data_IF_723522934193
#
_entry.id   IF_723522934193
#
_cell.length_a   1.000
_cell.length_b   1.000
_cell.length_c   1.000
_cell.angle_alpha   90.00
_cell.angle_beta   90.00
_cell.angle_gamma   90.00
#
_symmetry.space_group_name_H-M   'P 1'
#
loop_
_entity.id
_entity.type
_entity.pdbx_description
1 polymer ?
#
# COMPACT_ATOMS: atom_id res chain seq x y z
N UNK A 1 5.22 14.32 16.86
CA UNK A 1 4.64 15.21 16.69
C UNK A 1 2.89 14.61 17.31
N UNK A 2 1.99 14.88 18.30
CA UNK A 2 1.17 14.62 18.64
C UNK A 2 0.10 15.54 18.07
N UNK A 3 -0.28 14.75 16.92
CA UNK A 3 -1.91 15.08 16.06
C UNK A 3 -3.09 14.64 16.05
N UNK A 4 -3.33 14.72 17.61
CA UNK A 4 -4.73 14.05 18.28
C UNK A 4 -6.12 14.90 17.73
N UNK A 5 -5.86 16.00 16.73
CA UNK A 5 -6.97 17.03 16.78
C UNK A 5 -7.23 17.59 15.54
N UNK A 6 -7.13 16.60 14.77
CA UNK A 6 -7.42 17.17 13.04
C UNK A 6 -8.94 16.21 12.95
N UNK A 7 -9.96 15.79 13.53
CA UNK A 7 -10.79 14.81 13.17
C UNK A 7 -11.64 15.95 13.28
N UNK A 8 -12.26 15.70 11.13
CA UNK A 8 -13.13 16.86 10.96
C UNK A 8 -12.46 17.84 10.16
N UNK A 9 -11.65 18.74 10.14
CA UNK A 9 -11.16 19.74 9.49
C UNK A 9 -11.04 19.06 7.97
N UNK A 10 -11.71 20.06 6.94
CA UNK A 10 -11.62 19.90 5.53
C UNK A 10 -10.01 20.05 5.13
N UNK A 11 -9.64 19.27 4.50
CA UNK A 11 -7.62 19.20 3.56
C UNK A 11 -7.96 20.33 2.86
N UNK A 12 -6.96 20.56 3.10
CA UNK A 12 -6.44 21.89 1.76
C UNK A 12 -5.77 21.05 0.49
N UNK A 13 -5.72 21.28 -0.78
CA UNK A 13 -4.67 21.33 -1.68
C UNK A 13 -3.32 20.36 -1.74
N UNK A 14 -2.89 21.73 -0.04
CA UNK A 14 -1.45 21.24 -0.09
C UNK A 14 -1.24 20.15 0.99
N UNK A 15 -2.75 19.47 1.81
CA UNK A 15 -2.41 18.39 2.10
C UNK A 15 -2.60 17.43 0.96
N UNK A 16 -3.13 17.16 0.52
CA UNK A 16 -3.28 16.31 -0.76
C UNK A 16 -2.38 16.38 -1.49
N UNK A 17 -1.86 17.14 -1.78
CA UNK A 17 -0.16 17.10 -2.25
C UNK A 17 0.63 16.81 -1.49
N UNK A 18 0.87 17.32 -0.44
CA UNK A 18 2.09 16.59 0.26
C UNK A 18 1.80 15.17 0.62
N UNK A 19 0.71 14.64 0.85
CA UNK A 19 0.32 13.61 1.10
C UNK A 19 0.39 12.65 -0.12
N UNK A 20 0.21 12.88 -1.65
CA UNK A 20 1.05 12.05 -3.03
C UNK A 20 2.25 12.67 -3.03
N UNK A 21 3.23 13.08 -2.73
CA UNK A 21 4.40 13.49 -2.74
C UNK A 21 4.84 12.71 -1.61
N UNK A 22 4.14 12.12 -0.33
CA UNK A 22 4.95 10.84 0.59
C UNK A 22 4.65 10.04 0.51
N UNK A 23 3.63 9.46 -0.60
CA UNK A 23 3.53 8.50 -0.96
C UNK A 23 4.27 7.67 -1.86
N UNK A 24 4.14 8.95 -3.08
CA UNK A 24 5.60 8.79 -4.14
C UNK A 24 6.48 8.10 -3.30
N UNK A 25 7.47 8.88 -2.60
CA UNK A 25 8.61 8.79 -2.01
C UNK A 25 8.21 6.96 -1.61
N UNK A 26 7.61 6.70 -0.64
CA UNK A 26 7.22 5.43 -0.17
C UNK A 26 7.26 4.63 -1.00
N UNK A 27 6.40 4.67 -2.03
CA UNK A 27 5.68 3.18 -2.70
C UNK A 27 6.73 3.26 -3.50
N UNK A 28 7.89 4.57 -4.32
CA UNK A 28 9.19 3.99 -5.07
C UNK A 28 10.13 3.13 -4.84
N UNK A 29 10.62 3.54 -3.37
CA UNK A 29 11.37 3.64 -2.03
C UNK A 29 11.38 1.51 -1.86
N UNK A 30 9.99 1.15 -2.24
CA UNK A 30 9.10 -0.13 -2.29
C UNK A 30 8.91 -0.63 -3.23
N UNK A 31 9.42 -0.47 -4.54
CA UNK A 31 9.23 -0.82 -5.88
C UNK A 31 7.36 -0.70 -6.06
N UNK A 32 6.50 0.10 -5.44
CA UNK A 32 5.45 -0.30 -5.94
C UNK A 32 4.64 0.90 -6.29
N UNK A 33 5.39 0.43 -7.66
CA UNK A 33 5.52 1.38 -9.33
C UNK A 33 3.87 2.07 -9.71
N UNK A 34 2.76 0.87 -9.40
CA UNK A 34 1.77 1.44 -10.14
C UNK A 34 0.86 2.70 -8.94
N UNK A 35 1.33 2.42 -7.64
CA UNK A 35 0.80 3.56 -6.26
C UNK A 35 1.20 4.19 -7.05
N UNK A 36 2.58 4.28 -6.74
CA UNK A 36 3.31 5.48 -6.94
C UNK A 36 3.26 6.29 -8.75
N UNK A 37 3.11 5.86 -9.61
CA UNK A 37 2.49 6.00 -11.08
C UNK A 37 1.01 6.73 -10.84
N UNK A 38 0.11 6.49 -10.19
CA UNK A 38 -1.14 7.03 -9.45
C UNK A 38 -1.47 7.73 -9.26
N UNK A 39 -0.29 8.52 -7.99
CA UNK A 39 -0.30 9.27 -7.27
C UNK A 39 0.62 10.69 -7.95
N UNK A 40 1.70 10.24 -8.80
CA UNK A 40 2.32 10.96 -10.21
C UNK A 40 1.07 11.71 -10.68
N UNK A 41 0.31 10.95 -11.51
CA UNK A 41 -1.04 11.42 -12.00
C UNK A 41 -1.60 12.26 -11.27
N UNK A 42 -2.15 12.39 -10.32
CA UNK A 42 -2.94 13.27 -9.49
C UNK A 42 -2.04 14.56 -9.38
N UNK A 43 -0.85 14.21 -9.39
CA UNK A 43 -0.13 15.45 -8.79
C UNK A 43 0.09 16.58 -10.59
N UNK A 44 -0.08 15.95 -11.61
CA UNK A 44 -0.06 16.46 -13.07
C UNK A 44 -1.17 17.46 -12.52
N UNK A 45 -2.54 16.93 -12.73
CA UNK A 45 -3.32 17.78 -12.47
C UNK A 45 -3.72 18.93 -11.50
N UNK A 46 -3.32 19.05 -10.36
CA UNK A 46 -3.08 19.99 -9.45
C UNK A 46 -2.09 21.30 -10.27
N UNK A 47 -2.76 22.28 -9.36
CA UNK A 47 -2.21 23.98 -10.16
C UNK A 47 -0.77 24.11 -9.45
N UNK A 48 -0.30 24.39 -10.58
CA UNK A 48 1.33 25.17 -10.59
C UNK A 48 2.01 25.71 -8.95
N UNK A 49 1.17 26.50 -8.69
CA UNK A 49 1.19 27.41 -7.04
C UNK A 49 1.43 26.83 -6.11
N UNK A 50 0.59 25.11 -5.94
CA UNK A 50 0.84 23.77 -5.00
C UNK A 50 2.04 23.75 -5.12
N UNK A 51 1.97 22.77 -5.99
CA UNK A 51 3.14 22.23 -6.82
C UNK A 51 4.65 22.94 -6.32
N UNK A 52 4.80 24.12 -7.01
CA UNK A 52 5.89 24.91 -6.69
C UNK A 52 6.24 24.90 -5.18
N UNK A 53 5.28 24.60 -3.85
CA UNK A 53 5.45 24.99 -2.78
C UNK A 53 5.81 23.87 -2.19
N UNK A 54 6.20 22.15 -2.65
CA UNK A 54 6.39 20.96 -2.43
C UNK A 54 7.89 20.86 -2.64
N UNK A 55 8.17 20.45 -0.74
CA UNK A 55 9.48 19.56 -0.56
C UNK A 55 9.98 18.89 -1.82
N UNK A 56 10.78 18.57 -2.72
CA UNK A 56 10.87 17.32 -3.41
C UNK A 56 11.64 16.32 -3.38
N UNK A 57 13.10 17.26 -2.74
CA UNK A 57 14.38 16.65 -1.80
C UNK A 57 14.05 16.25 -0.52
N UNK A 58 13.14 16.47 -0.05
CA UNK A 58 12.88 15.70 1.46
C UNK A 58 12.69 14.47 1.39
N UNK A 59 13.43 13.32 1.08
CA UNK A 59 13.39 12.05 1.16
C UNK A 59 14.05 11.50 2.47
N UNK A 60 13.15 10.26 3.22
CA UNK A 60 13.54 10.16 4.25
C UNK A 60 15.05 9.31 3.85
N UNK A 61 15.39 8.62 2.27
CA UNK A 61 16.45 7.85 2.08
C UNK A 61 17.48 9.03 1.77
N UNK A 62 17.59 10.30 1.64
CA UNK A 62 18.96 11.36 2.20
C UNK A 62 20.02 10.90 3.14
N UNK A 63 19.32 10.25 4.48
CA UNK A 63 19.89 10.40 6.04
C UNK A 63 20.44 8.80 5.96
N UNK A 64 20.28 8.04 4.71
CA UNK A 64 21.08 7.13 4.70
C UNK A 64 22.63 6.46 4.67
N UNK A 65 23.49 5.93 5.29
CA UNK A 65 24.47 5.56 4.31
C UNK A 65 24.70 5.12 3.36
N UNK A 66 26.12 6.09 2.92
CA UNK A 66 26.37 5.15 1.07
C UNK A 66 26.44 3.61 0.81
N UNK A 67 26.93 3.04 1.98
CA UNK A 67 26.57 1.71 1.40
C UNK A 67 25.73 1.00 1.56
N UNK A 68 24.65 1.27 2.44
CA UNK A 68 23.02 0.64 2.68
C UNK A 68 22.71 1.48 1.28
N UNK A 69 22.43 2.61 0.73
CA UNK A 69 22.08 3.63 -0.36
C UNK A 69 22.38 2.51 -1.75
N UNK A 70 23.60 2.26 -1.87
CA UNK A 70 24.16 1.43 -2.67
C UNK A 70 23.08 -0.24 -2.94
N UNK A 71 23.07 -0.53 -1.42
CA UNK A 71 23.05 -1.97 -1.40
C UNK A 71 21.14 -2.15 -1.90
N UNK A 72 20.36 -1.35 -1.61
CA UNK A 72 18.71 -0.92 -1.59
C UNK A 72 18.80 -0.35 -3.33
N UNK A 73 19.48 0.59 -3.82
CA UNK A 73 19.62 0.39 -5.31
C UNK A 73 19.33 -0.48 -6.06
N UNK A 74 20.56 -1.61 -5.71
CA UNK A 74 21.10 -2.48 -6.08
C UNK A 74 19.52 -3.66 -6.33
N UNK A 75 19.09 -3.67 -5.00
CA UNK A 75 17.91 -4.37 -5.10
C UNK A 75 16.85 -4.08 -5.39
N UNK A 76 16.54 -2.93 -5.80
CA UNK A 76 15.44 -2.10 -6.58
C UNK A 76 15.50 -2.08 -7.96
N UNK A 77 16.94 -2.28 -8.74
CA UNK A 77 16.52 -2.74 -9.94
C UNK A 77 16.84 -3.96 -9.99
N UNK A 78 17.17 -5.19 -9.40
CA UNK A 78 16.80 -6.37 -9.21
C UNK A 78 15.30 -6.74 -9.33
N UNK A 79 14.83 -6.17 -8.45
CA UNK A 79 13.28 -6.21 -8.64
C UNK A 79 12.69 -5.94 -10.00
N UNK A 80 13.05 -4.51 -9.94
CA UNK A 80 12.91 -3.60 -11.86
C UNK A 80 13.17 -4.83 -12.71
N UNK A 81 13.79 -5.44 -12.65
CA UNK A 81 14.52 -6.43 -13.94
C UNK A 81 13.74 -7.90 -13.67
N UNK A 82 12.39 -7.76 -12.39
CA UNK A 82 12.35 -9.37 -12.35
C UNK A 82 12.97 -9.94 -11.94
N UNK A 83 14.34 -9.89 -11.42
CA UNK A 83 14.67 -10.91 -10.85
C UNK A 83 14.78 -11.30 -9.34
N UNK A 84 13.52 -11.18 -8.47
CA UNK A 84 13.04 -11.49 -7.58
C UNK A 84 14.02 -12.37 -6.50
N UNK A 85 14.48 -13.86 -7.16
CA UNK A 85 15.54 -14.72 -6.18
C UNK A 85 17.05 -13.26 -5.75
N UNK A 86 17.26 -13.49 -6.67
CA UNK A 86 18.61 -12.15 -6.68
C UNK A 86 18.21 -11.49 -5.67
N UNK A 87 17.03 -10.87 -5.69
CA UNK A 87 16.78 -9.42 -4.46
C UNK A 87 16.84 -9.97 -3.33
N UNK A 88 15.59 -11.24 -3.26
CA UNK A 88 15.05 -11.38 -1.95
C UNK A 88 16.74 -12.43 -1.59
N UNK A 89 17.68 -12.94 -1.95
CA UNK A 89 18.78 -13.70 -2.06
C UNK A 89 19.98 -12.32 -1.01
N UNK A 90 19.43 -11.50 -1.54
CA UNK A 90 20.73 -10.05 -0.97
C UNK A 90 20.29 -9.77 0.22
N UNK A 91 18.80 -9.13 -0.23
CA UNK A 91 18.72 -8.57 1.25
C UNK A 91 18.24 -10.03 2.57
N UNK A 92 18.65 -11.07 2.11
CA UNK A 92 18.43 -12.12 3.41
C UNK A 92 19.35 -12.56 4.77
N UNK A 93 20.42 -11.36 4.28
CA UNK A 93 21.41 -10.78 5.61
C UNK A 93 20.65 -9.39 6.28
N UNK A 94 20.15 -8.94 5.84
CA UNK A 94 20.24 -7.59 6.04
C UNK A 94 18.63 -7.52 6.12
N UNK A 95 17.48 -8.29 5.84
CA UNK A 95 16.72 -7.97 6.69
C UNK A 95 16.43 -8.11 8.33
N UNK A 96 15.89 -6.64 8.73
CA UNK A 96 15.63 -6.37 10.29
C UNK A 96 16.30 -5.01 10.18
N UNK A 97 17.32 -4.03 9.57
CA UNK A 97 17.57 -2.95 10.07
C UNK A 97 16.75 -1.92 9.64
N UNK A 98 15.95 -2.36 8.09
CA UNK A 98 15.37 -0.81 7.69
C UNK A 98 13.85 -1.47 7.34
N UNK A 99 13.12 -1.10 7.63
CA UNK A 99 11.32 -1.32 7.42
C UNK A 99 11.17 -2.00 5.83
N UNK A 100 11.94 -0.51 5.21
CA UNK A 100 12.03 -0.71 3.47
C UNK A 100 12.66 -2.22 2.98
N UNK A 101 13.99 -2.19 3.63
CA UNK A 101 14.35 -3.63 3.06
C UNK A 101 13.50 -5.23 3.81
N UNK A 102 12.75 -4.85 4.98
CA UNK A 102 11.80 -5.86 5.69
C UNK A 102 10.81 -6.08 3.93
N UNK A 103 9.99 -4.84 3.55
CA UNK A 103 9.09 -4.75 2.82
C UNK A 103 10.06 -5.31 1.36
N UNK A 104 10.75 -4.51 1.06
CA UNK A 104 11.60 -5.51 -0.59
C UNK A 104 11.92 -6.97 -0.06
N UNK A 105 12.17 -7.24 1.22
CA UNK A 105 12.39 -8.70 1.18
C UNK A 105 11.43 -10.00 0.95
N UNK A 106 10.10 -9.51 1.57
CA UNK A 106 8.97 -9.96 1.52
C UNK A 106 8.18 -9.43 0.44
N UNK A 107 8.04 -8.41 -0.70
CA UNK A 107 7.68 -8.36 -1.47
C UNK A 107 8.33 -9.11 -2.77
N UNK A 108 10.04 -9.55 -3.08
CA UNK A 108 10.70 -10.17 -3.47
C UNK A 108 10.43 -11.26 -3.77
N UNK A 109 9.69 -12.18 -1.93
CA UNK A 109 8.87 -13.22 -1.80
C UNK A 109 7.86 -13.50 -2.87
N UNK A 110 6.95 -12.37 -2.06
CA UNK A 110 5.17 -12.63 -3.08
C UNK A 110 5.70 -12.35 -4.83
N UNK A 111 6.36 -11.67 -5.12
CA UNK A 111 6.47 -11.94 -6.43
C UNK A 111 7.27 -12.94 -7.05
N UNK A 112 7.79 -13.99 -6.47
CA UNK A 112 8.02 -14.85 -6.66
C UNK A 112 6.70 -15.82 -6.57
N UNK A 113 5.91 -16.03 -5.64
CA UNK A 113 5.04 -16.64 -5.53
C UNK A 113 3.67 -15.98 -6.34
N UNK A 114 3.74 -14.81 -6.90
CA UNK A 114 2.41 -14.58 -8.19
C UNK A 114 3.39 -15.21 -9.43
N UNK A 115 4.42 -14.87 -9.60
CA UNK A 115 5.45 -14.93 -10.92
C UNK A 115 4.81 -16.94 -11.37
N UNK A 116 5.13 -18.01 -10.04
CA UNK A 116 4.80 -19.08 -10.02
C UNK A 116 3.26 -19.39 -10.53
N UNK A 117 2.78 -19.13 -9.60
CA UNK A 117 1.03 -19.06 -9.85
C UNK A 117 0.85 -18.97 -11.33
N UNK A 118 1.05 -17.88 -11.89
CA UNK A 118 1.18 -17.65 -13.34
C UNK A 118 1.62 -18.43 -14.39
N UNK A 119 2.66 -18.89 -13.78
CA UNK A 119 3.46 -20.09 -14.78
C UNK A 119 2.71 -21.38 -14.31
N UNK A 120 2.02 -21.74 -13.62
CA UNK A 120 1.12 -22.76 -13.51
C UNK A 120 -0.43 -22.36 -14.10
N UNK A 121 -1.18 -21.43 -13.79
CA UNK A 121 -2.35 -20.77 -14.33
C UNK A 121 -2.17 -21.31 -16.21
N UNK A 122 -1.19 -20.89 -16.71
CA UNK A 122 -0.43 -21.28 -18.35
C UNK A 122 -0.59 -22.51 -18.39
N UNK A 123 0.18 -23.53 -17.67
CA UNK A 123 0.65 -25.11 -17.59
C UNK A 123 -0.33 -25.81 -17.41
N UNK A 124 -1.83 -25.04 -16.41
CA UNK A 124 -2.71 -25.92 -16.23
C UNK A 124 -4.17 -25.49 -16.86
N UNK A 125 -4.19 -24.80 -18.31
CA UNK A 125 -5.15 -24.62 -18.82
C UNK A 125 -5.56 -25.87 -19.40
N UNK A 126 -4.88 -27.06 -18.95
CA UNK A 126 -5.85 -28.04 -19.39
C UNK A 126 -6.40 -29.06 -18.03
N UNK A 127 -5.75 -28.43 -16.42
CA UNK A 127 -6.80 -29.22 -15.80
C UNK A 127 -7.02 -28.40 -14.10
N UNK A 128 -8.13 -28.00 -14.21
CA UNK A 128 -8.56 -27.60 -12.77
C UNK A 128 -8.43 -28.63 -11.49
N UNK A 129 -7.79 -28.49 -11.27
CA UNK A 129 -7.65 -28.75 -9.64
C UNK A 129 -7.15 -27.36 -8.83
N UNK A 130 -8.46 -27.37 -7.83
CA UNK A 130 -7.82 -25.85 -6.83
C UNK A 130 -6.74 -27.00 -5.71
N UNK A 131 -4.97 -26.24 -6.20
CA UNK A 131 -3.94 -26.59 -5.46
C UNK A 131 -3.80 -25.30 -4.72
N UNK A 132 -3.66 -25.20 -3.24
CA UNK A 132 -3.62 -24.24 -2.33
C UNK A 132 -2.42 -24.06 -2.59
N UNK A 133 -1.84 -22.65 -2.99
CA UNK A 133 -0.25 -22.50 -3.43
C UNK A 133 0.42 -22.83 -2.03
N UNK A 134 1.36 -23.65 -1.59
CA UNK A 134 2.32 -23.90 -0.50
C UNK A 134 3.25 -22.27 -0.39
N UNK A 135 3.46 -22.36 -1.53
CA UNK A 135 4.41 -21.18 -0.85
C UNK A 135 3.77 -19.45 -0.85
N UNK A 136 2.31 -19.27 -1.23
CA UNK A 136 1.69 -18.26 -0.40
C UNK A 136 1.62 -18.79 0.69
N UNK A 137 1.27 -19.95 0.76
CA UNK A 137 1.09 -20.50 2.38
C UNK A 137 2.10 -20.27 3.89
N UNK A 138 3.30 -20.42 3.22
CA UNK A 138 4.54 -20.30 3.69
C UNK A 138 4.97 -19.15 3.73
N UNK A 139 5.01 -18.20 3.12
CA UNK A 139 5.08 -16.77 3.06
C UNK A 139 4.05 -16.24 3.55
N UNK A 140 2.55 -16.48 4.03
CA UNK A 140 1.98 -15.39 4.92
C UNK A 140 2.79 -16.38 6.23
N UNK A 141 2.48 -17.32 6.21
CA UNK A 141 2.74 -18.08 8.24
C UNK A 141 4.47 -17.32 8.29
N UNK A 142 5.05 -16.66 7.49
CA UNK A 142 6.35 -16.57 7.63
C UNK A 142 6.31 -14.85 8.04
N UNK A 143 5.24 -13.90 7.24
CA UNK A 143 5.35 -12.84 7.89
C UNK A 143 4.06 -12.70 8.70
N UNK A 144 3.34 -13.67 9.57
CA UNK A 144 2.46 -13.40 10.49
C UNK A 144 3.74 -13.98 12.08
N UNK A 145 4.57 -14.77 11.70
CA UNK A 145 5.76 -15.25 12.51
C UNK A 145 6.37 -13.72 12.87
N UNK A 146 6.86 -13.02 11.74
CA UNK A 146 7.24 -11.77 11.83
C UNK A 146 6.73 -10.65 12.68
N UNK A 147 5.58 -10.54 12.38
CA UNK A 147 4.39 -9.79 12.80
C UNK A 147 4.36 -9.83 14.37
N UNK A 148 4.23 -11.18 15.10
CA UNK A 148 4.39 -11.48 16.26
C UNK A 148 5.20 -11.59 16.93
N UNK A 149 6.40 -11.65 16.63
CA UNK A 149 7.70 -11.65 17.17
C UNK A 149 8.36 -10.48 17.41
N UNK A 150 8.76 -9.37 16.37
CA UNK A 150 8.71 -8.36 16.43
C UNK A 150 7.95 -7.37 15.61
N UNK A 151 6.98 -6.98 16.34
CA UNK A 151 5.57 -5.92 15.57
C UNK A 151 6.21 -4.47 15.53
N UNK A 152 7.32 -4.05 15.94
CA UNK A 152 8.01 -2.97 15.85
C UNK A 152 8.68 -2.72 14.20
N UNK A 153 8.86 -4.15 13.93
CA UNK A 153 9.37 -4.29 12.56
C UNK A 153 8.65 -3.81 11.28
N UNK A 154 7.24 -4.04 11.59
CA UNK A 154 6.10 -3.40 10.74
C UNK A 154 5.50 -2.68 10.33
N UNK A 155 5.82 -2.13 9.93
CA UNK A 155 5.13 -0.50 9.12
C UNK A 155 4.04 -0.65 8.36
N UNK A 156 3.37 0.50 7.80
CA UNK A 156 1.93 0.49 7.30
C UNK A 156 2.29 -0.08 5.95
N UNK A 157 3.26 -0.67 5.67
CA UNK A 157 3.32 -1.25 4.23
C UNK A 157 3.63 -2.28 4.04
N UNK A 158 4.33 -3.41 5.38
CA UNK A 158 4.45 -4.80 6.13
C UNK A 158 2.87 -4.69 6.01
N UNK A 159 2.07 -4.24 6.50
CA UNK A 159 0.24 -4.52 6.67
C UNK A 159 -0.44 -4.97 5.56
N UNK A 160 0.21 -3.60 4.79
CA UNK A 160 -0.50 -3.70 3.24
C UNK A 160 0.44 -5.30 2.52
N UNK A 161 1.47 -5.31 2.43
CA UNK A 161 1.27 -6.57 1.88
C UNK A 161 0.98 -7.83 2.28
N UNK A 162 0.89 -7.78 3.70
CA UNK A 162 0.05 -8.96 4.64
C UNK A 162 -1.14 -9.21 4.32
N UNK A 163 -1.76 -7.80 4.09
CA UNK A 163 -3.24 -8.20 3.72
C UNK A 163 -3.67 -8.45 2.16
N UNK A 164 -2.41 -8.14 1.27
CA UNK A 164 -2.54 -8.34 -0.13
C UNK A 164 -2.63 -10.01 -0.83
N UNK A 165 -1.80 -10.13 0.51
CA UNK A 165 -1.45 -11.77 0.68
C UNK A 165 -2.71 -12.74 0.82
N UNK A 166 -3.37 -12.09 2.03
CA UNK A 166 -4.47 -12.44 2.03
C UNK A 166 -5.48 -12.36 1.58
N UNK A 167 -5.57 -11.31 0.53
CA UNK A 167 -6.48 -10.98 -0.49
C UNK A 167 -6.48 -12.21 -1.71
N UNK A 168 -5.39 -12.66 -2.31
CA UNK A 168 -4.54 -13.26 -3.43
C UNK A 168 -4.97 -15.15 -3.15
N UNK A 169 -5.18 -15.11 -1.27
CA UNK A 169 -5.21 -16.10 -1.07
C UNK A 169 -7.01 -16.60 -0.78
N UNK A 170 -7.48 -15.78 -1.35
CA UNK A 170 -9.37 -15.38 -0.96
C UNK A 170 -9.52 -15.64 0.57
N UNK A 171 -8.61 -15.13 1.67
CA UNK A 171 -8.88 -14.75 2.87
C UNK A 171 -9.49 -13.28 3.36
N UNK A 172 -10.58 -12.96 2.48
CA UNK A 172 -11.20 -11.55 2.21
C UNK A 172 -10.95 -11.18 3.83
N UNK A 173 -11.77 -11.89 4.54
CA UNK A 173 -11.85 -11.46 6.14
C UNK A 173 -10.23 -10.80 7.15
N UNK A 174 -9.63 -11.49 6.38
CA UNK A 174 -8.31 -11.24 7.22
C UNK A 174 -7.45 -10.21 6.23
N UNK A 175 -7.33 -10.08 5.47
CA UNK A 175 -7.00 -9.42 3.97
C UNK A 175 -7.94 -7.73 4.47
N UNK A 176 -8.97 -7.55 4.58
CA UNK A 176 -10.09 -6.26 5.39
C UNK A 176 -8.94 -5.95 6.79
N UNK A 177 -9.41 -6.62 7.62
CA UNK A 177 -8.83 -6.49 8.76
C UNK A 177 -6.87 -6.11 8.90
N UNK A 178 -5.67 -6.86 8.34
CA UNK A 178 -4.91 -6.46 7.99
C UNK A 178 -4.79 -5.11 7.12
N UNK A 179 -5.60 -4.47 6.61
CA UNK A 179 -5.52 -3.38 5.23
C UNK A 179 -6.23 -2.05 6.49
N UNK A 180 -7.06 -2.71 7.50
CA UNK A 180 -7.33 -1.73 8.31
C UNK A 180 -6.41 -1.44 9.43
N UNK A 181 -5.18 -2.36 9.58
CA UNK A 181 -4.17 -2.17 10.61
C UNK A 181 -3.11 -1.09 9.76
N UNK A 182 -3.14 -1.24 8.47
CA UNK A 182 -1.92 -0.43 7.48
C UNK A 182 -2.87 0.81 7.36
N UNK A 183 -3.68 1.43 7.37
CA UNK A 183 -4.53 2.41 7.38
C UNK A 183 -4.76 3.01 8.72
N UNK A 184 -5.20 2.14 10.30
CA UNK A 184 -4.76 3.05 11.51
C UNK A 184 -3.25 3.22 11.85
N UNK A 185 -2.08 3.27 11.19
CA UNK A 185 -0.61 2.86 11.24
C UNK A 185 -0.50 4.25 10.43
N UNK A 186 -0.57 4.33 9.46
CA UNK A 186 -0.62 5.17 8.08
C UNK A 186 -1.70 5.44 7.79
N UNK A 187 -2.32 6.28 7.76
CA UNK A 187 -3.47 6.48 6.72
C UNK A 187 -2.90 7.20 5.46
N UNK A 188 -2.09 7.44 5.22
CA UNK A 188 -1.32 7.81 3.39
C UNK A 188 -1.01 6.89 2.62
N UNK A 189 -0.78 5.36 3.34
CA UNK A 189 -0.64 4.69 2.76
C UNK A 189 -2.19 4.26 1.50
N UNK A 190 -1.89 4.56 1.00
CA UNK A 190 -2.51 4.77 -0.63
C UNK A 190 -2.81 3.03 -1.20
N UNK A 191 -1.92 2.67 -0.82
CA UNK A 191 -2.19 0.94 -1.50
C UNK A 191 -2.87 0.06 -0.46
N UNK A 192 -3.22 0.46 0.90
CA UNK A 192 -3.88 -0.22 1.70
C UNK A 192 -5.55 0.09 1.89
N UNK A 193 -5.91 1.51 1.04
CA UNK A 193 -7.24 2.14 0.78
C UNK A 193 -7.63 1.69 -0.61
N UNK A 194 -6.97 1.68 -1.41
CA UNK A 194 -6.98 0.98 -2.93
C UNK A 194 -7.72 -0.79 -2.82
N UNK A 195 -7.01 -1.50 -1.46
CA UNK A 195 -7.39 -2.58 -1.63
C UNK A 195 -8.34 -3.06 -0.86
N UNK A 196 -8.66 -2.11 0.36
CA UNK A 196 -9.77 -2.05 1.29
C UNK A 196 -10.72 -1.99 0.11
N UNK A 197 -11.20 -0.53 -0.74
CA UNK A 197 -12.27 -0.81 -1.67
C UNK A 197 -12.35 -2.26 -2.36
N UNK A 198 -11.82 -2.85 -2.51
CA UNK A 198 -12.09 -4.38 -2.87
C UNK A 198 -12.95 -5.41 -2.10
N UNK A 199 -12.72 -5.15 -0.98
CA UNK A 199 -12.85 -6.27 0.02
C UNK A 199 -14.10 -4.93 0.98
N UNK A 200 -14.12 -4.42 0.78
CA UNK A 200 -15.26 -3.92 1.85
C UNK A 200 -16.76 -3.78 1.13
N UNK A 201 -17.35 -4.13 2.33
CA UNK A 201 -18.72 -4.21 2.33
C UNK A 201 -19.66 -2.96 2.86
N UNK A 202 -20.98 -3.07 2.20
CA UNK A 202 -21.86 -2.16 3.34
C UNK A 202 -21.75 -1.67 4.68
N UNK A 203 -21.25 -2.89 5.11
CA UNK A 203 -21.97 -2.42 6.62
C UNK A 203 -20.67 -1.97 7.20
N UNK A 204 -19.51 -2.29 6.57
CA UNK A 204 -18.22 -1.66 7.29
C UNK A 204 -18.31 -0.28 6.79
N UNK A 205 -18.52 0.57 6.00
CA UNK A 205 -19.02 2.11 6.59
C UNK A 205 -19.26 2.44 7.77
N UNK A 206 -19.94 2.14 8.12
CA UNK A 206 -20.46 2.67 9.84
C UNK A 206 -19.31 2.25 10.58
N UNK A 207 -18.39 1.40 10.17
CA UNK A 207 -17.30 1.16 11.29
C UNK A 207 -16.53 2.37 11.42
N UNK A 208 -16.41 2.42 9.86
CA UNK A 208 -15.56 3.05 9.06
C UNK A 208 -15.68 4.73 9.93
N UNK A 209 -16.66 5.11 9.64
CA UNK A 209 -16.82 6.47 9.91
C UNK A 209 -16.68 6.82 11.91
N UNK A 210 -16.02 5.72 12.42
CA UNK A 210 -15.87 5.75 13.92
C UNK A 210 -14.69 5.66 14.00
N UNK A 211 -13.97 6.13 13.21
CA UNK A 211 -12.26 5.98 12.72
C UNK A 211 -11.52 7.33 12.88
N UNK A 212 -9.98 7.39 13.74
CA UNK A 212 -9.57 8.42 13.27
C UNK A 212 -9.49 9.33 12.12
N UNK A 213 -9.44 8.52 11.11
CA UNK A 213 -8.98 8.87 9.31
C UNK A 213 -10.17 9.22 8.67
N UNK A 214 -11.57 9.38 9.31
CA UNK A 214 -12.87 9.49 9.03
C UNK A 214 -12.87 11.00 8.67
N UNK A 215 -13.80 11.36 7.03
CA UNK A 215 -13.35 12.37 6.55
C UNK A 215 -12.15 13.04 6.12
N UNK A 216 -10.75 12.52 6.42
CA UNK A 216 -10.00 12.42 5.28
C UNK A 216 -9.79 12.65 3.83
N UNK A 217 -9.41 12.95 2.93
CA UNK A 217 -9.39 12.88 1.51
C UNK A 217 -9.27 11.61 1.02
N UNK A 218 -7.89 10.66 1.60
CA UNK A 218 -7.89 9.26 1.20
C UNK A 218 -9.22 8.50 1.42
N UNK A 219 -10.22 8.90 2.80
CA UNK A 219 -11.13 8.21 2.82
C UNK A 219 -12.53 8.18 1.84
N UNK A 220 -12.28 9.59 1.87
CA UNK A 220 -13.93 9.93 0.71
C UNK A 220 -13.01 9.48 -0.66
N UNK A 221 -12.00 9.58 -1.26
CA UNK A 221 -11.83 8.96 -2.27
C UNK A 221 -12.04 7.62 -1.93
N UNK A 222 -11.81 6.75 -1.23
CA UNK A 222 -11.91 5.15 -1.06
C UNK A 222 -13.46 4.93 -1.03
N UNK A 223 -14.37 5.85 -0.25
CA UNK A 223 -15.54 5.64 -0.16
C UNK A 223 -16.50 5.83 -1.14
N UNK A 224 -15.99 6.66 -2.21
CA UNK A 224 -16.65 6.99 -3.64
C UNK A 224 -16.07 5.33 -4.20
N UNK A 225 -15.21 5.23 -4.05
CA UNK A 225 -14.44 4.24 -4.68
C UNK A 225 -15.14 2.44 -4.83
N UNK A 226 -15.20 2.48 -3.57
CA UNK A 226 -15.74 1.20 -2.77
C UNK A 226 -17.71 1.36 -3.08
N UNK A 227 -18.05 2.23 -2.45
CA UNK A 227 -19.65 2.34 -3.15
C UNK A 227 -19.77 2.45 -4.75
N UNK A 228 -19.06 2.68 -5.42
CA UNK A 228 -18.89 2.58 -7.34
C UNK A 228 -18.71 0.83 -7.26
N UNK A 229 -17.79 0.69 -6.30
CA UNK A 229 -18.02 -0.65 -6.98
C UNK A 229 -19.17 -1.71 -5.94
N UNK A 230 -19.56 -1.32 -4.85
CA UNK A 230 -20.69 -1.95 -4.23
C UNK A 230 -22.44 -0.99 -5.37
N UNK A 231 -21.93 -0.70 -6.68
CA UNK A 231 -23.09 -0.36 -6.81
C UNK A 231 -24.08 1.08 -6.16
N UNK A 232 -23.46 1.34 -5.72
CA UNK A 232 -24.19 2.21 -4.64
C UNK A 232 -24.37 3.79 -5.43
N UNK A 233 -24.67 3.93 -6.38
CA UNK A 233 -24.42 5.05 -7.55
C UNK A 233 -24.42 6.45 -6.85
N UNK A 234 -25.60 6.67 -6.30
CA UNK A 234 -25.54 7.95 -5.06
C UNK A 234 -24.60 8.13 -4.47
N UNK A 235 -24.59 7.26 -3.78
CA UNK A 235 -23.28 7.30 -2.11
C UNK A 235 -21.80 7.59 -3.51
N UNK A 236 -21.69 6.98 -3.94
CA UNK A 236 -20.08 7.47 -5.10
C UNK A 236 -20.46 8.85 -5.57
N UNK A 237 -21.21 8.95 -5.82
CA UNK A 237 -21.19 10.88 -6.84
C UNK A 237 -21.42 11.97 -5.45
N UNK A 238 -22.12 11.28 -4.76
CA UNK A 238 -22.27 12.23 -3.14
C UNK A 238 -20.79 12.42 -2.69
N UNK A 239 -19.77 11.31 -2.72
CA UNK A 239 -18.65 11.50 -2.32
C UNK A 239 -17.75 12.10 -3.60
N UNK A 240 -17.49 12.10 -4.61
CA UNK A 240 -16.78 12.48 -5.09
C UNK A 240 -17.47 14.11 -5.30
N UNK A 241 -18.43 14.29 -5.38
CA UNK A 241 -18.91 15.72 -4.87
C UNK A 241 -18.22 16.85 -3.66
N UNK A 242 -18.31 15.97 -2.62
CA UNK A 242 -17.58 16.32 -2.00
C UNK A 242 -16.43 16.45 -1.99
N UNK A 243 -15.74 15.56 -2.47
CA UNK A 243 -14.10 15.44 -2.80
C UNK A 243 -13.79 16.37 -3.97
N UNK A 244 -14.83 16.78 -4.39
CA UNK A 244 -13.98 18.31 -5.62
C UNK A 244 -14.89 19.51 -5.01
N UNK A 245 -15.47 19.41 -3.97
CA UNK A 245 -16.14 20.86 -3.59
C UNK A 245 -14.71 21.60 -2.46
N UNK A 246 -13.92 19.86 -1.64
CA UNK A 246 -12.79 20.19 -0.42
C UNK A 246 -11.62 21.15 -1.62
N UNK A 247 -11.10 20.88 -2.47
CA UNK A 247 -10.11 20.59 -3.35
C UNK A 247 -10.31 22.09 -4.30
N UNK A 248 -10.84 23.09 -3.84
CA UNK A 248 -10.92 24.23 -4.57
C UNK A 248 -10.61 25.51 -3.34
#
# INVERSE_FOLDING_TARGET
>A
MDRTEDFGQPFTNYNVASDLLYLIDQCDQRCLYEASRWANEQLVYMEDTITSQLDFDSTTYNDMSGPKRVSLNLVRKLIQNCEYYRARQFLQKSRRELPVENFLYYFSWYMICQRKKAEREIEEIEKKENQNDELFFELSKEIERLQRKNPEAFDSFMYYLLAQIKYDNQQVKDSKRFAMFAIEMDHRCWPAWDLLSKVCTEADFAELEQKPFYRTWQYILFAAEAALRLQLLTMANDFFTELGDNVH
#
